data_IF_219931007192
#
_entry.id   IF_219931007192
#
_cell.length_a   1.000
_cell.length_b   1.000
_cell.length_c   1.000
_cell.angle_alpha   90.00
_cell.angle_beta   90.00
_cell.angle_gamma   90.00
#
_symmetry.space_group_name_H-M   'P 1'
#
loop_
_entity.id
_entity.type
_entity.pdbx_description
1 polymer ?
#
# COMPACT_ATOMS: atom_id res chain seq x y z
N UNK A 1 8.08 1.13 9.46
CA UNK A 1 8.03 -0.78 9.30
C UNK A 1 9.08 -1.05 8.64
N UNK A 2 10.08 -1.85 9.02
CA UNK A 2 11.22 -2.12 7.92
C UNK A 2 11.68 -3.51 7.99
N UNK A 3 12.13 -4.36 6.64
CA UNK A 3 12.44 -5.83 7.02
C UNK A 3 13.86 -5.32 7.01
N UNK A 4 14.23 -6.68 7.55
CA UNK A 4 15.61 -6.83 8.13
C UNK A 4 16.80 -6.66 6.77
N UNK A 5 16.21 -6.61 5.87
CA UNK A 5 16.99 -6.38 4.52
C UNK A 5 16.54 -4.98 4.16
N UNK A 6 15.94 -3.81 4.65
CA UNK A 6 15.98 -2.31 4.57
C UNK A 6 14.84 -2.30 3.87
N UNK A 7 14.10 -2.89 3.12
CA UNK A 7 12.81 -2.51 2.39
C UNK A 7 11.15 -2.74 3.69
N UNK A 8 10.53 -1.29 2.32
CA UNK A 8 9.98 -1.38 3.18
C UNK A 8 8.66 -2.54 3.27
N UNK A 9 8.10 -3.08 4.50
CA UNK A 9 7.11 -4.12 4.61
C UNK A 9 6.34 -3.91 4.26
N UNK A 10 5.51 -3.03 3.48
CA UNK A 10 4.43 -3.09 2.02
C UNK A 10 4.29 -3.41 1.13
N UNK A 11 5.72 -3.77 0.34
CA UNK A 11 6.37 -3.85 -0.69
C UNK A 11 6.25 -5.10 -0.84
N UNK A 12 5.41 -6.15 -1.35
CA UNK A 12 5.08 -7.17 -2.20
C UNK A 12 5.48 -8.13 -3.39
N UNK A 13 5.56 -9.05 -3.18
CA UNK A 13 6.13 -9.44 -4.88
C UNK A 13 4.74 -10.54 -5.01
N UNK A 14 3.69 -10.35 -6.04
CA UNK A 14 2.88 -11.14 -6.18
C UNK A 14 3.20 -12.11 -7.41
N UNK A 15 2.18 -13.45 -7.50
CA UNK A 15 2.24 -14.31 -9.08
C UNK A 15 1.14 -15.05 -8.45
N UNK A 16 -0.24 -14.57 -9.80
CA UNK A 16 -1.48 -15.35 -9.61
C UNK A 16 -1.33 -16.60 -10.21
N UNK A 17 -2.09 -17.76 -10.20
CA UNK A 17 -2.39 -18.90 -11.12
C UNK A 17 -3.68 -19.51 -11.04
N UNK A 18 -4.24 -19.54 -12.40
CA UNK A 18 -5.58 -20.09 -12.57
C UNK A 18 -5.44 -21.08 -13.83
N UNK A 19 -5.82 -22.58 -13.21
CA UNK A 19 -5.87 -23.59 -14.01
C UNK A 19 -4.60 -24.02 -14.30
N UNK A 20 -3.90 -23.83 -13.04
CA UNK A 20 -2.14 -24.65 -13.37
C UNK A 20 -1.74 -23.47 -14.59
N UNK A 21 -2.22 -22.39 -14.93
CA UNK A 21 -1.27 -21.71 -15.42
C UNK A 21 -0.44 -20.03 -14.83
N UNK A 22 0.53 -19.97 -14.62
CA UNK A 22 1.07 -18.87 -13.38
C UNK A 22 0.96 -17.67 -14.48
N UNK A 23 0.46 -16.33 -14.03
CA UNK A 23 1.33 -15.57 -14.79
C UNK A 23 2.67 -14.81 -14.33
N UNK A 24 2.98 -13.82 -14.64
CA UNK A 24 4.54 -13.22 -14.49
C UNK A 24 4.10 -12.87 -12.60
N UNK A 25 5.12 -12.82 -12.50
CA UNK A 25 5.29 -11.85 -10.76
C UNK A 25 5.35 -10.09 -11.60
N UNK A 26 4.56 -9.62 -10.20
CA UNK A 26 4.58 -8.53 -10.52
C UNK A 26 4.19 -7.86 -8.70
N UNK A 27 5.28 -6.53 -8.79
CA UNK A 27 4.87 -5.91 -7.24
C UNK A 27 3.73 -5.66 -6.92
N UNK A 28 3.01 -5.64 -5.60
CA UNK A 28 2.13 -5.17 -5.09
C UNK A 28 2.75 -4.47 -3.90
N UNK A 29 1.89 -2.84 -3.78
CA UNK A 29 2.29 -2.18 -2.17
C UNK A 29 0.85 -1.75 -1.27
N UNK A 30 1.31 -2.55 -0.30
CA UNK A 30 0.35 -2.10 0.52
C UNK A 30 0.82 -0.91 1.44
N UNK A 31 0.38 0.25 1.71
CA UNK A 31 0.75 1.27 2.54
C UNK A 31 -0.07 1.45 3.66
N UNK A 32 -0.07 1.54 4.86
CA UNK A 32 -0.98 2.71 6.28
C UNK A 32 -1.26 3.79 5.84
N UNK A 33 -1.91 4.27 6.37
CA UNK A 33 -2.47 5.47 6.70
C UNK A 33 -1.68 6.78 6.53
N UNK A 34 -0.82 6.45 7.79
CA UNK A 34 0.57 7.61 8.45
C UNK A 34 1.22 7.42 6.75
N UNK A 35 2.00 6.93 6.73
CA UNK A 35 3.07 6.38 5.46
C UNK A 35 2.27 6.98 4.35
N UNK A 36 0.69 6.89 4.05
CA UNK A 36 0.26 7.81 2.67
C UNK A 36 0.33 9.10 2.94
N UNK A 37 -0.71 9.57 4.07
CA UNK A 37 -0.31 11.05 4.82
C UNK A 37 0.51 11.75 4.43
N UNK A 38 2.19 11.22 4.94
CA UNK A 38 3.55 11.78 4.81
C UNK A 38 3.35 11.73 3.03
N UNK A 39 3.60 10.90 2.61
CA UNK A 39 3.93 10.90 1.41
C UNK A 39 3.18 11.90 0.16
N UNK A 40 1.92 11.70 0.65
CA UNK A 40 0.71 12.61 0.37
C UNK A 40 1.41 14.18 0.26
N UNK A 41 1.65 14.51 1.48
CA UNK A 41 2.29 15.97 1.85
C UNK A 41 3.22 16.53 0.97
N UNK A 42 4.49 15.51 1.06
CA UNK A 42 5.40 15.42 0.69
C UNK A 42 5.45 15.81 -1.03
N UNK A 43 4.70 15.45 -1.82
CA UNK A 43 4.10 15.74 -3.20
C UNK A 43 3.25 17.12 -3.25
N UNK A 44 2.73 17.28 -2.31
CA UNK A 44 1.80 18.80 -2.34
C UNK A 44 0.53 18.19 -2.60
N UNK A 45 0.50 16.92 -2.49
CA UNK A 45 -1.51 16.75 -2.51
C UNK A 45 -1.73 16.56 -0.65
N UNK A 46 -3.37 17.39 -0.76
CA UNK A 46 -3.78 16.46 0.28
C UNK A 46 -4.44 15.41 0.60
N UNK A 47 -4.31 14.53 1.27
CA UNK A 47 -4.64 13.29 1.96
C UNK A 47 -5.71 13.09 3.22
N UNK A 48 -6.94 12.82 2.61
CA UNK A 48 -8.42 12.64 3.73
C UNK A 48 -8.57 11.06 3.93
N UNK A 49 -8.37 10.46 5.59
CA UNK A 49 -9.15 9.66 5.72
C UNK A 49 -10.37 9.24 5.98
N UNK A 50 -11.25 8.78 4.76
CA UNK A 50 -12.62 8.81 4.72
C UNK A 50 -13.11 7.60 5.76
N UNK A 51 -12.58 6.86 5.39
CA UNK A 51 -13.30 5.74 6.69
C UNK A 51 -11.92 5.12 7.42
N UNK A 52 -12.16 5.28 8.47
CA UNK A 52 -10.99 4.94 9.87
C UNK A 52 -10.68 3.48 9.55
N UNK A 53 -9.22 3.10 9.64
CA UNK A 53 -8.61 1.67 9.81
C UNK A 53 -9.90 0.92 10.67
N UNK A 54 -10.04 -0.21 10.09
CA UNK A 54 -10.44 -1.41 10.58
C UNK A 54 -9.53 -2.27 11.49
N UNK A 55 -9.89 -3.36 11.98
CA UNK A 55 -9.23 -4.20 12.72
C UNK A 55 -8.11 -5.08 11.59
N UNK A 56 -8.36 -5.13 10.89
CA UNK A 56 -7.38 -5.58 9.64
C UNK A 56 -6.45 -4.73 9.25
N UNK A 57 -6.57 -3.33 9.45
CA UNK A 57 -5.52 -1.79 8.78
C UNK A 57 -6.04 -1.73 7.69
N UNK A 58 -7.25 -2.00 7.15
CA UNK A 58 -7.77 -1.31 6.01
C UNK A 58 -8.43 -0.13 5.78
N UNK A 59 -8.57 1.06 5.04
CA UNK A 59 -9.02 2.44 5.41
C UNK A 59 -9.39 2.59 3.94
N UNK A 60 -9.64 3.64 3.68
CA UNK A 60 -10.12 4.56 2.35
C UNK A 60 -9.68 5.69 2.92
N UNK A 61 -9.32 6.18 1.53
CA UNK A 61 -8.13 7.44 1.75
C UNK A 61 -8.72 7.93 0.58
N UNK A 62 -8.85 9.32 0.20
CA UNK A 62 -9.52 10.21 -0.71
C UNK A 62 -7.99 10.83 -0.76
N UNK A 63 -7.27 11.33 -2.39
CA UNK A 63 -6.06 12.28 -2.81
C UNK A 63 -6.95 13.62 -3.21
N UNK A 64 -6.32 14.41 -3.50
CA UNK A 64 -6.55 15.52 -4.21
C UNK A 64 -5.40 16.52 -4.22
N UNK A 65 -4.99 16.93 -4.98
CA UNK A 65 -3.92 18.08 -5.58
C UNK A 65 -4.73 19.27 -4.98
#
# INVERSE_FOLDING_TARGET
>A
LERADGRYVGELHFQIEYEGRKGEPFPQLYVDANTLIRYAREEDWRCEIVLDPDEYGHYLARLTP
#
